data_IF_296093197122
#
_entry.id   IF_296093197122
#
_cell.length_a   1.000
_cell.length_b   1.000
_cell.length_c   1.000
_cell.angle_alpha   90.00
_cell.angle_beta   90.00
_cell.angle_gamma   90.00
#
_symmetry.space_group_name_H-M   'P 1'
#
loop_
_entity.id
_entity.type
_entity.pdbx_description
1 polymer ?
#
# COMPACT_ATOMS: atom_id res chain seq x y z
N UNK A 1 22.28 -3.10 -16.09
CA UNK A 1 22.60 -2.64 -14.71
C UNK A 1 22.03 -3.07 -13.63
N UNK A 2 23.11 -3.68 -12.77
CA UNK A 2 22.11 -4.91 -11.63
C UNK A 2 21.76 -3.34 -10.74
N UNK A 3 20.57 -3.61 -10.44
CA UNK A 3 19.35 -3.02 -9.45
C UNK A 3 20.26 -2.41 -7.87
N UNK A 4 21.54 -2.74 -7.87
CA UNK A 4 22.40 -2.62 -6.40
C UNK A 4 23.05 -1.10 -7.04
N UNK A 5 23.51 -1.56 -8.37
CA UNK A 5 24.17 0.13 -9.05
C UNK A 5 23.31 1.02 -8.87
N UNK A 6 22.00 0.76 -9.63
CA UNK A 6 20.91 1.77 -9.10
C UNK A 6 20.94 2.67 -8.00
N UNK A 7 20.63 1.89 -7.12
CA UNK A 7 20.46 2.18 -6.13
C UNK A 7 21.78 3.39 -5.46
N UNK A 8 23.37 2.90 -5.65
CA UNK A 8 24.44 3.79 -5.27
C UNK A 8 24.27 5.30 -6.46
N UNK A 9 23.47 4.70 -7.51
CA UNK A 9 23.83 5.98 -8.36
C UNK A 9 22.92 7.29 -8.16
N UNK A 10 21.66 6.50 -8.11
CA UNK A 10 20.23 7.67 -7.58
C UNK A 10 19.37 7.40 -6.04
N UNK A 11 20.15 7.52 -5.03
CA UNK A 11 19.32 7.15 -3.76
C UNK A 11 18.13 7.73 -3.82
N UNK A 12 18.21 9.17 -3.82
CA UNK A 12 17.19 10.21 -4.10
C UNK A 12 16.05 9.51 -4.06
N UNK A 13 15.86 8.71 -5.32
CA UNK A 13 14.72 8.30 -5.88
C UNK A 13 14.24 6.99 -5.31
N UNK A 14 15.16 6.39 -4.60
CA UNK A 14 14.17 4.94 -4.18
C UNK A 14 13.86 5.90 -2.92
N UNK A 15 14.46 6.66 -1.84
CA UNK A 15 13.63 7.60 -0.82
C UNK A 15 12.09 8.27 -1.31
N UNK A 16 12.30 8.46 -2.41
CA UNK A 16 11.11 9.39 -2.93
C UNK A 16 10.09 8.12 -3.42
N UNK A 17 10.21 6.81 -3.81
CA UNK A 17 9.47 6.14 -3.77
C UNK A 17 8.94 5.40 -2.24
N UNK A 18 9.70 5.08 -1.50
CA UNK A 18 9.65 4.42 -0.12
C UNK A 18 8.20 4.87 0.96
N UNK A 19 8.00 6.43 0.83
CA UNK A 19 6.57 6.81 0.97
C UNK A 19 5.69 6.21 0.73
N UNK A 20 5.72 6.06 -0.79
CA UNK A 20 4.48 5.55 -1.53
C UNK A 20 4.19 4.07 -1.09
N UNK A 21 5.25 3.39 -1.11
CA UNK A 21 4.99 1.54 -0.87
C UNK A 21 4.41 1.82 0.54
N UNK A 22 5.16 2.24 1.69
CA UNK A 22 4.67 2.55 2.97
C UNK A 22 3.35 2.65 2.82
N UNK A 23 3.13 3.63 2.77
CA UNK A 23 1.36 4.63 2.59
C UNK A 23 0.03 3.27 2.33
N UNK A 24 0.95 3.04 0.91
CA UNK A 24 -0.41 1.84 -0.15
C UNK A 24 -0.09 0.61 0.70
N UNK A 25 0.92 -0.08 1.18
CA UNK A 25 0.62 -1.76 2.31
C UNK A 25 0.02 -0.95 3.95
N UNK A 26 0.19 -0.39 4.58
CA UNK A 26 -0.22 0.25 5.37
C UNK A 26 -1.51 0.55 5.47
N UNK A 27 -2.49 1.20 4.35
CA UNK A 27 -3.81 1.37 4.30
C UNK A 27 -4.57 0.96 3.27
N UNK A 28 -3.43 -0.46 2.34
CA UNK A 28 -4.20 -1.52 2.26
C UNK A 28 -4.79 -2.97 3.61
N UNK A 29 -3.39 -2.97 4.42
CA UNK A 29 -3.75 -4.27 5.06
C UNK A 29 -4.40 -4.13 6.44
N UNK A 30 -4.79 -2.57 6.46
CA UNK A 30 -5.44 -1.59 7.47
C UNK A 30 -7.06 -2.06 7.01
N UNK A 31 -7.02 -1.86 5.68
CA UNK A 31 -8.94 -2.16 4.99
C UNK A 31 -8.76 -3.39 5.54
N UNK A 32 -8.28 -4.71 4.67
CA UNK A 32 -8.50 -5.87 5.38
C UNK A 32 -8.42 -6.01 6.40
N UNK A 33 -7.94 -5.89 7.70
CA UNK A 33 -8.28 -6.01 9.06
C UNK A 33 -9.73 -5.41 9.32
N UNK A 34 -10.12 -3.92 9.22
CA UNK A 34 -11.29 -3.08 9.41
C UNK A 34 -12.44 -4.19 8.42
N UNK A 35 -12.41 -4.39 7.32
CA UNK A 35 -13.28 -5.15 6.33
C UNK A 35 -13.61 -6.00 7.37
N UNK A 36 -12.93 -7.45 7.78
CA UNK A 36 -12.62 -8.53 8.55
C UNK A 36 -13.94 -8.11 9.90
N UNK A 37 -13.18 -7.68 10.92
CA UNK A 37 -13.75 -6.88 11.79
C UNK A 37 -15.19 -6.48 11.77
N UNK A 38 -15.38 -5.40 10.60
CA UNK A 38 -16.73 -5.32 10.03
C UNK A 38 -17.95 -6.56 9.92
N UNK A 39 -17.36 -7.53 9.68
CA UNK A 39 -17.83 -8.68 8.92
C UNK A 39 -17.66 -9.71 10.18
N UNK A 40 -17.52 -9.26 11.24
CA UNK A 40 -17.07 -10.35 12.67
C UNK A 40 -16.25 -11.14 12.86
N UNK A 41 -15.03 -10.51 12.17
CA UNK A 41 -13.79 -11.52 12.29
C UNK A 41 -12.53 -10.26 13.58
N UNK A 42 -12.83 -10.95 14.58
CA UNK A 42 -11.97 -9.49 15.14
C UNK A 42 -10.72 -10.15 15.50
N UNK A 43 -10.22 -11.09 14.64
CA UNK A 43 -8.68 -11.58 14.65
C UNK A 43 -7.51 -10.72 14.70
N UNK A 44 -7.64 -9.86 13.38
CA UNK A 44 -6.49 -8.97 13.23
C UNK A 44 -6.52 -7.63 14.27
N UNK A 45 -7.47 -7.23 14.80
CA UNK A 45 -8.03 -5.82 16.05
C UNK A 45 -7.46 -6.79 17.33
N UNK A 46 -7.67 -7.69 17.61
CA UNK A 46 -7.53 -8.99 18.85
C UNK A 46 -5.47 -8.96 18.94
N UNK A 47 -4.90 -8.95 17.66
CA UNK A 47 -3.36 -9.10 17.59
C UNK A 47 -3.09 -7.78 17.52
N UNK A 48 -3.53 -6.37 17.41
CA UNK A 48 -3.21 -5.18 17.22
C UNK A 48 -2.52 -4.47 16.50
N UNK A 49 -3.37 -5.66 14.95
CA UNK A 49 -2.89 -5.36 13.37
C UNK A 49 -4.19 -4.43 12.97
N UNK A 50 -4.65 -4.12 13.54
CA UNK A 50 -5.91 -3.23 12.87
C UNK A 50 -5.27 -1.54 13.17
N UNK A 51 -4.39 -1.26 12.61
CA UNK A 51 -3.65 -0.07 12.59
C UNK A 51 -3.23 0.49 11.38
N UNK A 52 -3.00 2.03 12.04
CA UNK A 52 -2.23 2.43 10.45
C UNK A 52 -0.92 2.97 10.80
N UNK A 53 -0.22 2.12 11.93
CA UNK A 53 0.94 2.03 12.09
C UNK A 53 2.12 0.95 11.15
N UNK A 54 2.85 1.36 10.28
CA UNK A 54 3.49 1.40 9.04
C UNK A 54 4.13 -0.30 9.84
N UNK A 55 4.84 0.06 10.84
CA UNK A 55 5.86 -1.08 11.66
C UNK A 55 5.02 -2.01 11.84
N UNK A 56 3.44 -1.73 11.96
CA UNK A 56 2.81 -3.57 12.33
C UNK A 56 2.63 -4.00 10.70
N UNK A 57 2.90 -3.27 9.70
CA UNK A 57 2.44 -4.06 8.23
C UNK A 57 3.58 -4.15 7.28
N UNK A 58 5.20 -4.10 7.91
CA UNK A 58 6.32 -4.11 7.48
C UNK A 58 6.94 -5.60 7.67
N UNK A 59 7.26 -6.40 6.71
CA UNK A 59 8.07 -7.83 6.85
C UNK A 59 9.52 -7.19 6.90
N UNK A 60 10.44 -7.17 7.90
CA UNK A 60 11.75 -6.91 7.71
C UNK A 60 12.29 -7.48 6.49
N UNK A 61 12.25 -9.03 5.82
CA UNK A 61 12.89 -9.25 5.02
C UNK A 61 12.49 -9.03 3.97
N UNK A 62 11.03 -8.77 3.36
CA UNK A 62 10.63 -8.24 2.25
C UNK A 62 10.88 -6.96 2.10
N UNK A 63 11.18 -5.85 2.96
CA UNK A 63 11.39 -4.92 3.03
C UNK A 63 12.99 -4.90 2.72
N UNK A 64 13.81 -5.38 3.13
CA UNK A 64 15.39 -5.76 2.87
C UNK A 64 15.33 -6.37 1.25
N UNK A 65 14.38 -7.08 1.18
CA UNK A 65 14.62 -7.79 -0.35
C UNK A 65 14.02 -6.19 -1.24
N UNK A 66 13.20 -5.59 -0.84
CA UNK A 66 12.47 -4.05 -1.42
C UNK A 66 14.14 -3.40 -1.98
N UNK A 67 14.45 -3.56 -1.18
CA UNK A 67 15.82 -2.24 -1.00
C UNK A 67 16.77 -2.87 -2.56
N UNK A 68 17.37 -4.45 -1.81
CA UNK A 68 18.48 -5.12 -2.43
C UNK A 68 18.08 -5.57 -4.32
N UNK A 69 16.78 -6.28 -4.34
CA UNK A 69 16.00 -7.07 -5.47
C UNK A 69 15.36 -5.90 -6.23
N UNK A 70 14.53 -4.68 -5.17
CA UNK A 70 13.67 -4.00 -5.79
C UNK A 70 12.12 -5.01 -5.99
N UNK A 71 12.08 -6.02 -5.38
CA UNK A 71 10.57 -6.76 -4.92
C UNK A 71 10.75 -6.92 -3.26
N UNK A 72 9.48 -6.60 -3.06
CA UNK A 72 9.35 -7.17 -1.75
C UNK A 72 7.94 -7.18 -1.37
N UNK A 73 7.46 -8.08 0.05
CA UNK A 73 6.29 -7.92 0.24
C UNK A 73 5.75 -7.00 1.76
N UNK A 74 4.78 -7.39 1.76
CA UNK A 74 4.05 -7.19 3.23
C UNK A 74 4.02 -8.18 4.64
N UNK A 75 3.59 -7.91 5.97
CA UNK A 75 3.76 -8.78 6.44
C UNK A 75 1.80 -8.86 6.28
N UNK A 76 1.34 -9.41 6.28
CA UNK A 76 -0.13 -10.18 5.77
C UNK A 76 -1.12 -9.92 7.24
N UNK A 77 -2.46 -9.09 7.01
CA UNK A 77 -3.14 -9.23 8.38
C UNK A 77 -3.71 -10.84 8.35
N UNK A 78 -3.91 -11.09 10.05
CA UNK A 78 -4.64 -12.68 9.90
C UNK A 78 -5.91 -12.45 9.69
N UNK A 79 -6.76 -12.91 8.73
CA UNK A 79 -7.72 -13.06 8.47
C UNK A 79 -8.60 -14.52 9.38
N UNK A 80 -9.46 -14.63 9.53
CA UNK A 80 -10.43 -16.10 10.69
C UNK A 80 -11.94 -16.13 9.89
N UNK A 81 -12.09 -16.85 8.39
CA UNK A 81 -13.01 -16.89 7.66
C UNK A 81 -14.05 -17.68 8.32
N UNK A 82 -13.58 -18.42 9.34
CA UNK A 82 -14.55 -19.39 11.09
C UNK A 82 -15.57 -18.42 11.41
N UNK A 83 -14.95 -17.24 11.56
CA UNK A 83 -15.73 -15.33 12.01
C UNK A 83 -17.01 -15.62 10.87
N UNK A 84 -17.02 -15.42 9.80
CA UNK A 84 -18.10 -14.82 9.14
C UNK A 84 -19.10 -15.72 8.92
N UNK A 85 -20.41 -14.77 8.76
CA UNK A 85 -21.65 -14.95 8.59
C UNK A 85 -22.05 -15.99 6.96
N UNK A 86 -21.46 -15.09 6.32
CA UNK A 86 -21.63 -15.47 4.86
C UNK A 86 -20.58 -15.54 4.58
N UNK A 87 -19.79 -17.12 4.30
CA UNK A 87 -18.35 -17.09 4.01
C UNK A 87 -17.85 -16.19 2.40
N UNK A 88 -18.94 -16.86 1.73
CA UNK A 88 -18.60 -16.37 0.14
C UNK A 88 -18.21 -15.14 0.13
N UNK A 89 -19.27 -14.26 0.42
CA UNK A 89 -19.83 -12.76 0.65
C UNK A 89 -18.70 -12.29 1.31
N UNK A 90 -18.57 -12.37 1.95
CA UNK A 90 -17.91 -11.46 3.43
C UNK A 90 -16.13 -12.18 3.17
N UNK A 91 -15.81 -13.28 2.27
CA UNK A 91 -14.21 -12.98 2.08
C UNK A 91 -14.50 -12.30 1.17
N UNK A 92 -15.11 -12.27 -0.04
CA UNK A 92 -14.93 -11.43 -1.41
C UNK A 92 -14.95 -9.91 -1.00
N UNK A 93 -15.30 -9.20 0.31
CA UNK A 93 -15.34 -8.26 0.52
C UNK A 93 -14.34 -7.41 1.03
N UNK A 94 -13.89 -8.22 2.34
CA UNK A 94 -12.40 -8.30 2.16
C UNK A 94 -11.47 -8.16 1.81
N UNK A 95 -11.41 -9.45 0.30
CA UNK A 95 -10.30 -9.36 -0.43
C UNK A 95 -10.36 -8.34 -1.15
N UNK A 96 -11.74 -7.56 -1.39
CA UNK A 96 -11.72 -5.95 -2.33
C UNK A 96 -11.03 -4.77 -1.40
N UNK A 97 -11.91 -4.98 0.15
CA UNK A 97 -10.86 -3.92 0.79
C UNK A 97 -9.70 -3.38 0.70
N UNK A 98 -8.82 -3.90 0.56
CA UNK A 98 -7.15 -3.44 0.33
C UNK A 98 -7.21 -3.04 -1.19
N UNK A 99 -7.87 -3.99 -2.39
CA UNK A 99 -7.73 -3.23 -3.70
C UNK A 99 -8.48 -1.72 -3.69
N UNK A 100 -9.77 -1.43 -2.85
CA UNK A 100 -10.32 -0.51 -2.88
C UNK A 100 -9.67 0.76 -2.50
N UNK A 101 -9.04 0.53 -1.15
CA UNK A 101 -8.46 1.42 -0.48
C UNK A 101 -7.14 1.80 -1.18
N UNK A 102 -6.56 1.29 -2.10
CA UNK A 102 -5.25 1.50 -2.84
C UNK A 102 -5.63 2.71 -3.98
N UNK A 103 -7.15 1.70 -4.87
CA UNK A 103 -7.76 2.77 -5.32
C UNK A 103 -7.80 4.15 -5.05
N UNK A 104 -8.75 4.26 -3.93
CA UNK A 104 -8.75 5.64 -3.20
C UNK A 104 -7.73 6.27 -2.73
N UNK A 105 -6.72 5.72 -2.23
CA UNK A 105 -5.39 6.61 -2.21
C UNK A 105 -5.29 6.68 -3.74
N UNK A 106 -4.82 6.49 -4.53
CA UNK A 106 -4.49 6.63 -5.97
C UNK A 106 -5.19 8.00 -6.13
N UNK A 107 -6.51 8.11 -6.44
CA UNK A 107 -7.19 9.07 -6.43
C UNK A 107 -7.01 10.35 -5.59
N UNK A 108 -7.12 10.25 -4.31
CA UNK A 108 -7.05 11.19 -3.75
C UNK A 108 -5.98 12.12 -3.77
N UNK A 109 -5.02 11.68 -4.06
CA UNK A 109 -3.52 11.98 -4.18
C UNK A 109 -3.48 12.50 -5.29
N UNK A 110 -4.28 12.13 -6.79
CA UNK A 110 -4.15 12.21 -7.76
C UNK A 110 -4.99 14.40 -7.90
N UNK A 111 -5.79 14.23 -7.11
CA UNK A 111 -5.94 15.82 -6.97
C UNK A 111 -4.96 16.30 -6.21
N UNK A 112 -4.32 16.14 -5.09
CA UNK A 112 -3.17 16.75 -4.79
C UNK A 112 -2.34 16.82 -5.76
N UNK A 113 -2.09 15.97 -6.49
CA UNK A 113 -1.13 16.04 -7.62
C UNK A 113 -1.31 17.46 -8.72
N UNK A 114 -2.09 16.96 -8.93
CA UNK A 114 -3.25 18.62 -10.16
C UNK A 114 -3.07 19.59 -9.55
N UNK A 115 -3.67 19.59 -8.30
CA UNK A 115 -3.30 20.84 -7.33
C UNK A 115 -2.04 21.68 -7.22
N UNK A 116 -0.75 20.52 -6.72
CA UNK A 116 0.42 21.02 -6.64
C UNK A 116 0.88 21.90 -7.76
N UNK A 117 0.31 20.88 -8.96
CA UNK A 117 1.31 21.37 -10.36
C UNK A 117 0.52 23.04 -10.67
N UNK A 118 -1.09 22.63 -11.06
CA UNK A 118 -1.50 24.12 -11.52
C UNK A 118 -1.93 25.04 -10.57
N UNK A 119 -1.88 24.93 -9.38
CA UNK A 119 -2.18 25.91 -8.63
C UNK A 119 -1.43 26.44 -7.31
N UNK A 120 -0.82 25.68 -6.60
CA UNK A 120 0.93 25.87 -5.86
C UNK A 120 2.03 25.87 -6.60
N UNK A 121 2.61 26.11 -7.47
CA UNK A 121 3.39 25.92 -8.29
C UNK A 121 4.63 25.19 -7.93
N UNK A 122 4.33 23.86 -7.48
CA UNK A 122 5.00 22.68 -7.24
C UNK A 122 5.07 22.08 -8.26
N UNK A 123 5.03 22.56 -9.97
CA UNK A 123 4.89 21.74 -11.05
C UNK A 123 6.33 21.53 -11.72
N UNK A 124 7.57 22.13 -10.88
CA UNK A 124 8.97 22.47 -11.24
C UNK A 124 9.71 21.65 -10.42
N UNK A 125 8.65 21.09 -8.76
CA UNK A 125 9.64 20.82 -7.72
C UNK A 125 9.69 19.22 -8.09
N UNK A 126 10.92 18.70 -8.17
CA UNK A 126 11.46 16.97 -8.65
C UNK A 126 11.00 16.38 -7.34
N UNK A 127 10.86 16.75 -6.42
CA UNK A 127 11.19 15.42 -5.01
C UNK A 127 9.10 15.78 -4.93
N UNK A 128 8.13 17.08 -4.92
CA UNK A 128 6.96 16.62 -5.12
C UNK A 128 6.37 16.03 -6.32
N UNK A 129 6.57 16.32 -7.30
CA UNK A 129 6.33 15.23 -8.32
C UNK A 129 6.95 14.05 -8.39
N UNK A 130 8.10 13.31 -7.70
CA UNK A 130 8.52 12.00 -7.76
C UNK A 130 7.73 11.28 -6.57
N UNK A 131 7.41 11.96 -5.02
CA UNK A 131 6.44 11.35 -4.17
C UNK A 131 5.07 11.08 -4.51
N UNK A 132 4.77 12.65 -5.22
CA UNK A 132 3.09 11.88 -5.23
C UNK A 132 2.32 11.01 -6.43
N UNK A 133 3.34 11.41 -7.48
CA UNK A 133 3.41 10.71 -8.88
C UNK A 133 3.85 9.33 -8.45
N UNK A 134 5.23 8.67 -7.54
CA UNK A 134 5.52 7.45 -7.08
C UNK A 134 3.94 6.91 -6.32
N UNK A 135 3.03 8.04 -5.57
CA UNK A 135 2.25 7.01 -4.49
C UNK A 135 1.05 6.94 -5.40
N UNK A 136 0.57 7.60 -6.28
CA UNK A 136 -0.48 7.35 -7.28
C UNK A 136 0.17 5.86 -8.23
N UNK A 137 1.21 6.02 -8.73
CA UNK A 137 1.57 4.76 -9.68
C UNK A 137 1.50 3.89 -8.83
N UNK A 138 1.79 3.74 -7.69
CA UNK A 138 2.37 2.58 -7.11
C UNK A 138 1.17 1.94 -5.88
N UNK A 139 0.35 2.68 -5.75
CA UNK A 139 -0.96 2.55 -5.50
C UNK A 139 -2.02 1.88 -6.64
N UNK A 140 -1.95 2.09 -7.26
CA UNK A 140 -2.77 1.64 -8.99
C UNK A 140 -2.05 0.08 -8.99
N UNK A 141 -0.57 0.38 -9.10
CA UNK A 141 -0.05 -1.32 -9.45
C UNK A 141 -0.21 -2.19 -8.52
N UNK A 142 -0.23 -1.70 -6.55
CA UNK A 142 -0.60 -2.71 -5.66
C UNK A 142 -2.44 -2.99 -5.98
N UNK A 143 -3.40 -2.11 -6.19
CA UNK A 143 -5.01 -2.22 -7.04
C UNK A 143 -5.30 -3.55 -7.81
N UNK A 144 -4.14 -3.45 -9.50
CA UNK A 144 -4.29 -4.18 -10.47
C UNK A 144 -3.59 -5.53 -9.63
N UNK A 145 -2.52 -5.39 -9.39
CA UNK A 145 -1.76 -6.47 -8.99
C UNK A 145 -2.54 -7.49 -8.07
N UNK A 146 -3.20 -7.01 -6.84
CA UNK A 146 -4.04 -7.82 -6.18
C UNK A 146 -5.54 -8.13 -7.01
N UNK A 147 -6.14 -7.66 -8.07
CA UNK A 147 -7.20 -8.12 -8.52
C UNK A 147 -6.50 -9.11 -9.78
N UNK A 148 -5.29 -9.53 -9.41
CA UNK A 148 -5.32 -10.95 -10.59
C UNK A 148 -5.65 -12.04 -10.28
N UNK A 149 -6.34 -12.68 -10.16
CA UNK A 149 -6.78 -14.33 -9.89
C UNK A 149 -5.33 -15.13 -9.96
N UNK A 150 -4.93 -15.26 -8.72
CA UNK A 150 -3.42 -16.49 -8.76
C UNK A 150 -4.02 -17.84 -8.27
#
# INVERSE_FOLDING_TARGET
MSRIAQLFQNPLQFLYILPAIILGLTVHEWAHAYAAYRLGDPTARNMGRMTLNPIAHIDPIGFIMLILVGFGWAKPVPVNPRNFKNYKRDDIIVSLAGIVTNVIVAFLFSFVYVAGVLKWGLGTNTAFLSIFGAIISINLALAIFNLIPI
#
